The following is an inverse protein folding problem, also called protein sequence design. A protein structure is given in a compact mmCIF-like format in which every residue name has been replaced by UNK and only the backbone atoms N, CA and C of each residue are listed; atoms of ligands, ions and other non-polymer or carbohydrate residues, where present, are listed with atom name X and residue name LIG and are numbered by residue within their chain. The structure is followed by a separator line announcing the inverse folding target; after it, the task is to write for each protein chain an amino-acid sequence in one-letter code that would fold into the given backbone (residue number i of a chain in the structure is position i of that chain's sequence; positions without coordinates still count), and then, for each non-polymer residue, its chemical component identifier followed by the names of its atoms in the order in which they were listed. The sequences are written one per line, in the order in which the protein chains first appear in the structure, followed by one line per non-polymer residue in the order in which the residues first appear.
data_IF_618914045799
#
_entry.id   IF_618914045799
#
_cell.length_a   1.000
_cell.length_b   1.000
_cell.length_c   1.000
_cell.angle_alpha   90.00
_cell.angle_beta   90.00
_cell.angle_gamma   90.00
#
_symmetry.space_group_name_H-M   'P 1'
#
loop_
_entity.id
_entity.type
_entity.pdbx_description
1 polymer ?
#
# COMPACT_ATOMS: atom_id res chain seq x y z
N UNK A 1 -5.94 2.72 19.47
CA UNK A 1 -5.95 3.62 18.65
C UNK A 1 -5.38 3.79 17.18
N UNK A 2 -6.27 4.14 15.90
CA UNK A 2 -5.43 3.81 15.19
C UNK A 2 -4.16 4.98 14.76
N UNK A 3 -3.20 5.01 13.75
CA UNK A 3 -1.61 5.55 13.97
C UNK A 3 -2.00 6.99 12.82
N UNK A 4 -1.59 8.32 13.39
CA UNK A 4 -1.47 9.67 12.40
C UNK A 4 -0.03 9.36 11.47
N UNK A 5 -0.59 9.24 10.39
CA UNK A 5 0.66 8.96 9.73
C UNK A 5 1.57 10.14 9.09
N UNK A 6 2.71 10.41 9.49
CA UNK A 6 3.55 11.41 9.89
C UNK A 6 4.83 10.99 8.22
N UNK A 7 4.91 9.61 7.92
CA UNK A 7 6.33 9.04 7.59
C UNK A 7 5.74 8.12 6.55
N UNK A 8 6.22 7.93 5.18
CA UNK A 8 6.18 6.54 4.37
C UNK A 8 7.92 6.14 4.55
N UNK A 9 7.94 4.82 4.59
CA UNK A 9 9.45 4.42 4.42
C UNK A 9 9.19 3.48 3.05
N UNK A 10 10.18 3.25 2.12
CA UNK A 10 10.18 2.66 1.07
C UNK A 10 10.72 1.52 1.12
N UNK A 11 10.77 0.28 1.24
CA UNK A 11 11.32 -1.12 1.23
C UNK A 11 11.96 -2.29 -0.30
N UNK A 12 12.73 -2.76 -0.02
CA UNK A 12 12.45 -4.19 -0.26
C UNK A 12 12.28 -5.68 0.60
N UNK A 13 11.97 -6.54 0.03
CA UNK A 13 11.51 -7.22 0.89
C UNK A 13 12.56 -8.39 1.39
N UNK A 14 13.49 -8.35 0.19
CA UNK A 14 15.03 -9.40 0.04
C UNK A 14 14.41 -10.77 0.05
N UNK A 15 13.43 -10.72 -1.13
CA UNK A 15 12.47 -12.06 -1.20
C UNK A 15 12.66 -12.47 -2.79
N UNK A 16 12.24 -13.87 -3.11
CA UNK A 16 11.37 -13.86 -4.29
C UNK A 16 10.47 -12.68 -5.11
N UNK A 17 10.10 -12.47 -6.45
CA UNK A 17 9.22 -11.78 -6.52
C UNK A 17 7.69 -11.91 -6.73
N UNK A 18 7.08 -12.95 -5.60
CA UNK A 18 5.72 -13.76 -5.66
C UNK A 18 5.59 -13.36 -4.08
N UNK A 19 6.70 -13.28 -3.19
CA UNK A 19 6.48 -12.79 -1.51
C UNK A 19 5.33 -11.79 -1.40
N UNK A 20 4.72 -11.71 -0.43
CA UNK A 20 3.66 -11.10 -0.10
C UNK A 20 2.76 -11.36 1.30
N UNK A 21 3.85 -11.38 2.63
CA UNK A 21 3.01 -11.85 3.97
C UNK A 21 2.76 -10.51 4.96
N UNK A 22 1.56 -10.80 5.68
CA UNK A 22 0.98 -9.69 6.53
C UNK A 22 2.01 -9.95 7.96
N UNK A 23 2.03 -8.35 8.56
CA UNK A 23 2.58 -8.16 9.94
C UNK A 23 4.42 -7.80 9.48
N UNK A 24 4.93 -7.27 8.21
CA UNK A 24 5.97 -6.71 7.94
C UNK A 24 5.83 -5.14 7.30
N UNK A 25 5.06 -5.39 6.08
CA UNK A 25 4.47 -4.10 5.45
C UNK A 25 3.24 -4.07 5.12
N UNK A 26 2.64 -2.71 5.49
CA UNK A 26 1.43 -2.20 4.98
C UNK A 26 1.17 -3.07 3.40
N UNK A 27 1.61 -2.45 2.61
CA UNK A 27 1.92 -2.62 1.27
C UNK A 27 3.23 -3.22 0.33
N UNK A 28 2.88 -4.80 -0.35
CA UNK A 28 3.78 -5.12 -1.07
C UNK A 28 3.67 -5.01 -2.76
N UNK A 29 4.29 -4.70 -3.61
CA UNK A 29 3.97 -4.88 -4.81
C UNK A 29 5.26 -5.76 -5.69
N UNK A 30 4.36 -6.54 -6.20
CA UNK A 30 5.13 -8.14 -6.56
C UNK A 30 5.63 -7.58 -8.05
N UNK A 31 6.62 -8.67 -8.33
CA UNK A 31 7.67 -8.37 -9.53
C UNK A 31 6.61 -8.24 -10.73
N UNK A 32 5.66 -8.82 -11.23
CA UNK A 32 4.66 -8.35 -12.04
C UNK A 32 4.01 -6.85 -12.00
N UNK A 33 3.86 -6.25 -11.33
CA UNK A 33 3.46 -5.15 -10.52
C UNK A 33 1.97 -5.28 -9.52
N UNK A 34 1.71 -6.15 -9.36
CA UNK A 34 0.48 -6.29 -8.56
C UNK A 34 0.73 -5.59 -7.45
N UNK A 35 -0.36 -4.67 -6.81
CA UNK A 35 -0.31 -4.19 -5.55
C UNK A 35 -0.79 -4.78 -4.30
N UNK A 36 -0.14 -5.58 -3.53
CA UNK A 36 -0.80 -6.31 -2.69
C UNK A 36 -1.25 -5.55 -1.12
N UNK A 37 -1.71 -5.39 -0.66
CA UNK A 37 -1.99 -4.52 0.70
C UNK A 37 -2.61 -5.41 1.91
N UNK A 38 -1.61 -5.53 2.40
CA UNK A 38 -1.27 -6.59 3.88
C UNK A 38 -2.00 -6.40 5.24
N UNK A 39 -1.65 -4.73 5.39
CA UNK A 39 -2.22 -4.47 6.86
C UNK A 39 -2.49 -2.97 6.45
N UNK A 40 -3.78 -2.48 6.91
CA UNK A 40 -4.28 -1.13 6.69
C UNK A 40 -3.39 -0.34 7.30
N UNK A 41 -3.46 0.83 6.55
CA UNK A 41 -2.64 2.11 7.01
C UNK A 41 -2.79 2.62 8.28
N UNK A 42 -3.73 2.87 8.39
CA UNK A 42 -4.69 3.44 10.24
C UNK A 42 -3.91 2.39 11.48
N UNK A 43 -3.05 0.96 11.12
CA UNK A 43 -2.43 0.04 11.77
C UNK A 43 -1.25 0.04 11.91
N UNK A 44 -0.61 0.47 13.04
CA UNK A 44 1.37 0.65 13.27
C UNK A 44 1.36 -1.04 13.13
N UNK A 45 2.70 -0.81 12.27
CA UNK A 45 3.40 -2.27 12.67
C UNK A 45 5.10 -1.87 13.55
N UNK A 46 5.30 -2.91 13.98
CA UNK A 46 6.28 -3.45 14.53
C UNK A 46 8.29 -3.64 14.41
N UNK A 47 8.04 -4.04 12.79
CA UNK A 47 8.81 -4.44 12.34
C UNK A 47 9.50 -4.10 11.08
N UNK A 48 9.42 -2.96 10.34
CA UNK A 48 10.05 -2.51 9.22
C UNK A 48 11.08 -1.28 8.85
N UNK A 49 11.04 -0.37 10.24
CA UNK A 49 11.98 0.87 10.10
C UNK A 49 12.50 0.84 11.70
N UNK A 50 13.62 -0.09 12.55
CA UNK A 50 14.09 0.18 13.56
C UNK A 50 13.86 1.82 14.01
N UNK A 51 13.08 1.59 15.65
CA UNK A 51 13.01 3.22 16.12
C UNK A 51 12.19 4.41 15.22
N UNK A 52 11.82 3.89 14.08
CA UNK A 52 10.75 4.76 13.69
C UNK A 52 9.69 4.28 13.06
N UNK A 53 9.25 2.61 13.25
CA UNK A 53 7.71 2.25 12.58
C UNK A 53 6.14 2.99 13.10
N UNK A 54 6.34 3.59 14.45
CA UNK A 54 5.33 4.75 14.84
C UNK A 54 4.91 5.70 13.93
N UNK A 55 3.73 5.78 13.99
CA UNK A 55 3.57 7.16 12.90
C UNK A 55 3.77 7.39 11.46
N UNK A 56 3.89 5.59 10.99
CA UNK A 56 4.56 5.95 9.90
C UNK A 56 3.87 4.64 8.92
N UNK A 57 3.91 4.76 7.51
CA UNK A 57 3.49 3.42 6.94
C UNK A 57 5.06 3.11 6.10
N UNK A 58 4.75 1.35 5.77
CA UNK A 58 5.63 0.90 4.56
C UNK A 58 4.99 0.46 3.76
N UNK A 59 5.77 0.80 2.73
CA UNK A 59 5.49 0.06 0.81
C UNK A 59 6.88 -0.78 0.42
N UNK A 60 6.77 -1.73 0.10
CA UNK A 60 7.46 -2.62 -0.47
C UNK A 60 7.25 -3.34 -1.72
N UNK A 61 8.77 -3.69 -2.53
CA UNK A 61 8.76 -4.36 -3.53
C UNK A 61 9.41 -6.07 -3.25
N UNK A 62 8.57 -6.92 -3.76
CA UNK A 62 9.19 -8.04 -3.37
C UNK A 62 10.21 -8.61 -4.14
N UNK A 63 11.57 -7.79 -4.05
CA UNK A 63 12.65 -8.39 -4.42
C UNK A 63 14.00 -8.77 -3.98
N UNK A 64 15.22 -8.71 -4.52
CA UNK A 64 16.15 -8.32 -4.20
C UNK A 64 16.48 -9.51 -3.16
N UNK A 65 16.61 -11.30 -3.62
CA UNK A 65 16.68 -12.52 -2.88
C UNK A 65 18.09 -12.74 -2.35
N UNK A 66 18.27 -13.75 -2.03
CA UNK A 66 19.51 -14.22 -1.55
C UNK A 66 20.69 -13.66 -1.46
N UNK A 67 20.92 -13.45 -2.89
CA UNK A 67 21.67 -13.13 -3.12
C UNK A 67 21.83 -11.48 -4.24
N UNK A 68 22.55 -10.50 -3.13
CA UNK A 68 21.96 -8.92 -3.85
C UNK A 68 22.06 -8.65 -5.44
N UNK A 69 21.14 -8.08 -5.93
CA UNK A 69 21.38 -8.02 -7.45
C UNK A 69 20.90 -8.96 -8.36
N UNK A 70 21.00 -10.50 -7.67
CA UNK A 70 20.17 -11.05 -9.11
C UNK A 70 18.77 -11.45 -9.02
N UNK A 71 18.10 -10.51 -8.36
CA UNK A 71 16.47 -10.17 -8.73
C UNK A 71 16.42 -8.45 -8.09
N UNK A 72 16.49 -7.70 -9.08
CA UNK A 72 16.66 -6.14 -8.74
C UNK A 72 15.64 -6.01 -9.14
N UNK A 73 14.78 -4.59 -8.14
CA UNK A 73 13.41 -4.21 -8.83
C UNK A 73 13.07 -4.11 -10.15
N UNK A 74 11.96 -4.58 -10.06
CA UNK A 74 11.48 -4.21 -11.89
C UNK A 74 11.01 -3.50 -12.04
N UNK A 75 10.92 -2.31 -13.13
CA UNK A 75 10.29 -1.36 -13.54
C UNK A 75 9.22 -1.12 -13.14
N UNK A 76 7.91 -1.60 -13.69
CA UNK A 76 6.51 -1.92 -13.30
C UNK A 76 6.37 -1.93 -11.42
N UNK A 77 7.50 -2.82 -10.52
CA UNK A 77 7.42 -2.60 -9.14
C UNK A 77 7.44 -1.24 -8.64
N UNK A 78 8.92 -0.55 -9.56
CA UNK A 78 9.14 0.98 -8.81
C UNK A 78 7.94 2.04 -9.38
N UNK A 79 7.73 1.94 -10.58
CA UNK A 79 6.43 2.55 -10.77
C UNK A 79 4.71 2.69 -9.76
N UNK A 80 4.48 1.18 -10.10
CA UNK A 80 3.24 0.82 -8.77
C UNK A 80 3.42 1.66 -7.49
N UNK A 81 4.84 0.92 -6.93
CA UNK A 81 5.29 1.83 -5.61
C UNK A 81 5.29 3.23 -5.84
N UNK A 82 5.81 3.77 -6.30
CA UNK A 82 5.91 5.20 -6.44
C UNK A 82 4.19 5.93 -6.71
N UNK A 83 3.14 5.40 -7.44
CA UNK A 83 1.91 5.62 -7.61
C UNK A 83 1.27 5.19 -6.42
N UNK A 84 1.33 4.47 -5.67
CA UNK A 84 0.73 3.91 -4.09
C UNK A 84 1.17 5.04 -3.17
N UNK A 85 2.96 5.33 -2.93
CA UNK A 85 3.07 6.35 -1.99
C UNK A 85 2.29 7.67 -2.77
N UNK A 86 2.48 8.36 -3.77
CA UNK A 86 1.54 9.31 -4.29
C UNK A 86 0.06 9.52 -3.86
N UNK A 87 -0.99 8.49 -3.98
CA UNK A 87 -2.05 7.91 -3.69
C UNK A 87 -2.14 8.14 -2.08
N UNK A 88 -1.38 7.30 -1.15
CA UNK A 88 -1.29 7.73 0.32
C UNK A 88 -1.15 9.54 0.53
N UNK A 89 -0.24 10.13 -0.25
CA UNK A 89 0.32 10.96 0.39
C UNK A 89 -1.09 12.24 0.03
N UNK A 90 -1.46 12.21 -1.36
CA UNK A 90 -2.72 12.95 -1.25
C UNK A 90 -3.94 12.78 -0.43
N UNK A 91 -4.04 11.14 -0.15
CA UNK A 91 -5.20 11.58 1.04
C UNK A 91 -4.63 11.84 2.36
N UNK A 92 -3.42 11.98 2.81
CA UNK A 92 -3.32 12.56 4.01
C UNK A 92 -2.67 13.90 3.60
N UNK A 93 -3.53 14.83 2.34
CA UNK A 93 -3.39 16.11 2.49
C UNK A 93 -2.22 16.63 1.94
N UNK A 94 -0.84 15.85 1.47
CA UNK A 94 0.53 15.98 1.43
C UNK A 94 0.66 16.76 0.01
N UNK A 95 1.19 17.48 -0.05
CA UNK A 95 1.75 18.55 -1.60
C UNK A 95 2.77 18.26 -2.36
N UNK A 96 3.30 18.11 -3.33
CA UNK A 96 4.44 17.87 -4.02
C UNK A 96 5.85 18.16 -3.37
N UNK A 97 6.03 19.25 -2.34
CA UNK A 97 6.58 20.22 -2.05
C UNK A 97 7.08 19.15 -0.94
N UNK A 98 5.87 18.16 -0.09
CA UNK A 98 5.70 17.60 1.21
C UNK A 98 6.38 16.30 1.33
N UNK A 99 6.87 15.88 -0.16
CA UNK A 99 7.35 14.32 -0.78
C UNK A 99 9.00 14.95 -0.65
N UNK A 100 9.49 15.06 0.41
CA UNK A 100 11.19 15.08 0.82
C UNK A 100 11.50 14.01 1.67
N UNK A 101 12.73 14.27 2.11
CA UNK A 101 13.54 13.72 3.18
C UNK A 101 12.50 13.46 4.34
N UNK A 102 12.18 14.05 4.70
CA UNK A 102 11.52 14.41 6.03
C UNK A 102 9.95 13.06 5.84
N UNK A 103 9.31 12.89 4.72
CA UNK A 103 8.22 12.14 5.04
C UNK A 103 8.47 11.27 4.32
N UNK A 104 9.18 10.79 3.24
CA UNK A 104 9.33 9.75 2.60
C UNK A 104 10.65 9.58 1.78
N UNK A 105 11.14 8.32 2.73
CA UNK A 105 12.29 7.56 2.94
C UNK A 105 12.41 6.29 2.12
N UNK A 106 13.54 5.85 1.62
CA UNK A 106 14.17 4.76 1.60
C UNK A 106 14.51 4.05 2.69
N UNK A 107 14.59 2.88 2.84
CA UNK A 107 15.18 2.12 4.39
C UNK A 107 16.32 2.24 4.72
N UNK A 108 17.49 2.51 3.31
CA UNK A 108 19.11 3.19 3.17
C UNK A 108 18.91 4.35 3.99
N UNK A 109 18.28 5.21 3.61
CA UNK A 109 17.94 7.08 3.59
C UNK A 109 17.77 7.08 5.18
N UNK A 110 16.64 5.89 5.95
CA UNK A 110 16.53 6.09 7.22
C UNK A 110 17.38 4.95 8.34
N UNK A 111 17.78 3.86 7.89
CA UNK A 111 18.81 3.23 8.13
C UNK A 111 20.27 4.36 8.47
N UNK A 112 20.58 4.96 7.37
CA UNK A 112 21.60 6.31 7.65
C UNK A 112 21.43 7.93 8.28
N UNK A 113 20.11 7.66 8.85
CA UNK A 113 20.24 8.95 9.50
C UNK A 113 19.66 10.26 8.56
N UNK A 114 19.07 9.91 7.54
CA UNK A 114 19.05 11.08 6.18
C UNK A 114 18.60 12.10 6.82
N UNK A 115 17.37 11.72 7.52
CA UNK A 115 16.61 13.47 8.13
C UNK A 115 17.10 13.78 9.22
N UNK A 116 18.26 13.57 9.66
CA UNK A 116 19.04 14.29 10.88
C UNK A 116 20.59 15.49 10.31
N UNK A 117 20.86 16.21 11.42
CA UNK A 117 22.00 16.95 11.17
C UNK A 117 23.07 15.72 10.42
N UNK A 118 24.17 16.50 9.71
CA UNK A 118 25.06 15.08 9.18
C UNK A 118 25.97 15.21 9.91
N UNK A 119 26.46 16.44 11.10
CA UNK A 119 27.18 16.12 12.36
C UNK A 119 27.14 15.04 13.04
N UNK A 120 25.67 15.18 13.35
CA UNK A 120 25.23 14.42 14.22
C UNK A 120 25.39 12.62 14.06
N UNK A 121 25.07 12.73 12.54
CA UNK A 121 25.33 11.13 12.47
C UNK A 121 26.96 10.47 11.85
N UNK A 122 27.32 11.50 10.96
CA UNK A 122 28.83 11.37 11.36
C UNK A 122 29.41 10.76 12.67
N UNK A 123 29.24 10.80 13.66
CA UNK A 123 29.17 10.56 15.47
C UNK A 123 29.05 8.78 15.13
N UNK A 124 28.09 8.76 14.60
CA UNK A 124 27.48 7.29 14.80
C UNK A 124 27.60 6.51 13.77
N UNK A 125 28.40 6.89 12.71
CA UNK A 125 28.86 6.66 11.53
C UNK A 125 29.96 6.03 11.60
N UNK A 126 30.87 5.00 11.02
CA UNK A 126 32.23 3.97 10.86
C UNK A 126 32.20 3.24 12.21
N UNK A 127 31.37 3.33 13.34
CA UNK A 127 31.06 1.91 13.79
C UNK A 127 30.99 0.51 13.22
N UNK A 128 32.07 -0.42 13.28
CA UNK A 128 31.65 -1.80 12.30
C UNK A 128 30.92 -2.44 12.85
N UNK A 129 29.99 -3.10 12.30
CA UNK A 129 29.38 -3.97 12.11
C UNK A 129 29.40 -4.77 13.33
N UNK A 130 28.50 -4.95 14.93
CA UNK A 130 28.82 -4.88 16.30
C UNK A 130 28.93 -6.50 16.15
N UNK A 131 30.25 -6.96 16.51
CA UNK A 131 30.38 -8.40 17.05
C UNK A 131 30.19 -9.09 18.00
N UNK A 132 29.34 -8.40 19.02
CA UNK A 132 28.83 -9.02 19.90
C UNK A 132 27.34 -8.00 20.70
N UNK A 133 26.46 -8.11 21.72
CA UNK A 133 25.15 -7.68 22.10
C UNK A 133 25.70 -6.32 22.50
N UNK A 134 26.99 -6.40 23.51
CA UNK A 134 27.22 -4.80 24.45
C UNK A 134 27.57 -4.11 23.09
N UNK A 135 28.22 -4.49 22.12
CA UNK A 135 28.89 -3.54 21.46
C UNK A 135 27.81 -2.61 20.53
N UNK A 136 26.55 -3.79 20.21
CA UNK A 136 25.21 -3.25 19.37
C UNK A 136 24.65 -1.93 20.33
N UNK A 137 24.58 -2.28 21.83
CA UNK A 137 23.77 -1.88 22.91
C UNK A 137 24.65 -0.24 23.35
N UNK A 138 25.96 -0.10 23.21
CA UNK A 138 26.94 0.78 22.94
C UNK A 138 26.45 2.10 21.95
N UNK A 139 26.32 1.40 20.64
CA UNK A 139 26.01 2.07 19.21
C UNK A 139 25.31 2.91 19.46
N UNK A 140 23.98 2.12 19.88
CA UNK A 140 22.19 2.95 20.09
C UNK A 140 22.49 3.42 21.18
N UNK A 141 23.13 3.36 22.48
CA UNK A 141 23.03 4.70 23.58
C UNK A 141 23.74 6.13 22.99
N UNK A 142 24.93 5.95 22.15
CA UNK A 142 25.35 7.25 21.80
C UNK A 142 24.59 7.54 20.91
N UNK A 143 23.60 7.02 20.02
CA UNK A 143 22.92 7.12 19.08
C UNK A 143 21.56 8.38 20.15
N UNK A 144 21.35 7.42 20.75
CA UNK A 144 20.04 7.78 21.61
C UNK A 144 20.56 9.24 22.88
N UNK A 145 21.97 9.68 22.94
CA UNK A 145 22.61 10.75 23.82
C UNK A 145 22.99 11.96 22.50
N UNK A 146 22.96 11.66 21.41
CA UNK A 146 22.67 12.40 20.34
C UNK A 146 21.26 12.78 19.74
N UNK A 147 20.33 11.84 20.45
CA UNK A 147 18.83 12.66 19.76
C UNK A 147 18.41 11.93 18.31
N UNK A 148 19.32 11.00 17.90
CA UNK A 148 19.23 10.20 16.87
C UNK A 148 18.13 9.31 17.02
N UNK A 149 17.51 8.76 15.99
CA UNK A 149 16.86 7.41 15.89
C UNK A 149 17.21 5.89 16.70
N UNK A 150 18.65 6.00 16.28
CA UNK A 150 19.41 4.91 16.02
C UNK A 150 20.50 5.16 15.43
N UNK A 151 21.52 3.80 15.24
CA UNK A 151 23.09 4.07 14.89
C UNK A 151 22.85 4.39 13.51
N UNK A 152 24.25 4.03 12.50
CA UNK A 152 24.42 3.78 11.75
C UNK A 152 23.97 2.19 10.66
N UNK A 153 23.01 1.72 10.67
CA UNK A 153 23.24 0.86 9.95
C UNK A 153 23.08 0.44 8.53
N UNK A 154 22.65 2.00 7.86
CA UNK A 154 22.86 2.02 6.49
C UNK A 154 23.87 1.58 5.39
N UNK A 155 23.68 2.24 4.40
CA UNK A 155 24.81 1.85 3.31
C UNK A 155 26.08 2.18 3.58
N UNK A 156 27.38 1.53 3.39
CA UNK A 156 28.79 1.58 3.44
C UNK A 156 29.26 3.15 2.72
N UNK A 157 28.33 3.71 1.88
CA UNK A 157 28.78 4.59 1.26
C UNK A 157 27.58 5.38 0.34
N UNK A 158 28.00 6.54 -0.02
CA UNK A 158 26.76 7.54 -0.51
C UNK A 158 27.38 8.30 -1.45
N UNK A 159 26.83 8.72 -2.57
CA UNK A 159 27.68 9.55 -3.55
C UNK A 159 28.35 11.28 -3.31
N UNK A 160 27.39 11.65 -2.12
CA UNK A 160 27.06 12.86 -1.76
C UNK A 160 28.11 13.21 -0.53
N UNK A 161 28.62 12.32 -0.19
CA UNK A 161 29.67 12.04 0.74
C UNK A 161 29.18 12.38 2.31
N UNK A 162 27.33 11.60 2.22
CA UNK A 162 27.06 11.36 3.65
C UNK A 162 27.61 10.26 4.40
N UNK A 163 27.88 9.99 5.50
CA UNK A 163 28.67 9.09 5.83
C UNK A 163 28.51 7.68 5.75
N UNK A 164 29.02 6.35 5.80
CA UNK A 164 28.63 4.71 5.72
C UNK A 164 28.12 4.46 6.73
N UNK A 165 27.47 3.27 6.87
CA UNK A 165 26.73 2.45 7.97
C UNK A 165 27.71 1.19 8.07
N UNK A 166 27.08 0.25 8.59
CA UNK A 166 27.11 -1.31 8.38
C UNK A 166 26.87 -2.12 7.70
N UNK A 167 26.16 -1.65 6.40
CA UNK A 167 25.64 -2.28 5.61
C UNK A 167 24.45 -2.99 5.79
N UNK A 168 23.56 -3.11 7.04
CA UNK A 168 22.93 -4.02 7.41
C UNK A 168 21.40 -4.01 6.60
N UNK A 169 20.83 -2.53 6.13
CA UNK A 169 20.22 -2.30 5.66
C UNK A 169 20.15 -1.19 4.37
N UNK A 170 20.38 -1.26 3.38
CA UNK A 170 20.72 -0.50 2.09
C UNK A 170 19.57 -0.63 1.13
N UNK A 171 18.18 -1.01 1.41
CA UNK A 171 16.74 -1.07 0.74
C UNK A 171 17.08 -0.03 0.09
N UNK A 172 16.42 -0.06 -1.34
CA UNK A 172 16.40 1.23 -2.48
C UNK A 172 17.61 2.19 -2.76
N UNK A 173 18.72 1.80 -1.80
CA UNK A 173 19.88 2.50 -2.14
C UNK A 173 20.43 3.03 -3.43
N UNK A 174 20.30 1.51 -4.34
CA UNK A 174 20.01 2.33 -5.81
C UNK A 174 19.15 1.14 -6.15
N UNK A 175 18.35 2.01 -7.54
CA UNK A 175 17.14 1.01 -7.90
C UNK A 175 17.75 -0.12 -8.96
N UNK A 176 18.79 -0.04 -9.75
CA UNK A 176 19.37 -0.85 -10.56
C UNK A 176 20.43 -0.68 -10.06
N UNK A 177 21.81 -1.63 -10.88
CA UNK A 177 23.24 -2.03 -10.19
C UNK A 177 23.99 -0.52 -11.02
N UNK A 178 23.61 -0.07 -12.72
CA UNK A 178 23.78 1.06 -13.15
C UNK A 178 23.42 2.47 -12.46
N UNK A 179 22.72 2.55 -11.36
CA UNK A 179 22.45 3.68 -10.85
C UNK A 179 23.49 4.22 -9.94
N UNK A 180 23.95 5.40 -9.89
CA UNK A 180 24.70 6.03 -8.60
C UNK A 180 24.33 5.42 -7.31
N UNK A 181 25.45 5.17 -6.65
CA UNK A 181 25.51 4.87 -5.58
C UNK A 181 24.55 5.92 -4.66
N UNK A 182 23.35 5.73 -4.19
CA UNK A 182 22.81 6.71 -3.19
C UNK A 182 21.66 7.19 -3.68
N UNK A 183 21.27 7.53 -4.82
CA UNK A 183 20.49 7.85 -6.06
C UNK A 183 18.73 7.62 -5.42
N UNK A 184 18.84 6.25 -4.62
CA UNK A 184 17.71 5.54 -5.34
C UNK A 184 15.97 6.38 -4.39
N UNK A 185 16.50 7.16 -3.22
CA UNK A 185 15.68 8.20 -2.84
C UNK A 185 15.23 9.04 -3.53
N UNK A 186 16.47 10.01 -4.51
CA UNK A 186 15.97 10.81 -4.89
C UNK A 186 14.91 10.44 -5.85
N UNK A 187 15.22 9.48 -6.69
CA UNK A 187 14.84 8.92 -8.03
C UNK A 187 13.30 8.52 -7.80
N UNK A 188 12.94 8.10 -6.55
CA UNK A 188 11.97 7.56 -6.04
C UNK A 188 10.55 9.00 -5.71
N UNK A 189 11.82 10.11 -4.92
CA UNK A 189 10.12 10.97 -4.68
C UNK A 189 10.19 11.90 -5.96
N UNK A 190 11.70 12.03 -6.68
CA UNK A 190 11.06 12.24 -8.02
C UNK A 190 9.63 11.45 -8.96
N UNK A 191 9.99 10.36 -9.31
CA UNK A 191 8.35 10.02 -9.59
C UNK A 191 7.00 9.93 -8.80
N UNK A 192 7.40 10.17 -7.35
CA UNK A 192 6.04 9.85 -6.69
C UNK A 192 5.30 11.20 -6.67
N UNK A 193 6.47 12.63 -6.86
CA UNK A 193 6.34 14.16 -7.30
C UNK A 193 5.05 14.23 -8.19
N UNK A 194 5.63 13.89 -9.33
CA UNK A 194 5.16 13.72 -10.73
C UNK A 194 3.31 13.12 -10.90
N UNK A 195 3.59 11.98 -10.00
CA UNK A 195 2.15 11.42 -9.68
C UNK A 195 1.49 12.18 -8.93
N UNK A 196 1.85 13.19 -7.86
CA UNK A 196 0.82 13.46 -6.76
C UNK A 196 0.76 14.81 -7.68
N UNK A 197 1.42 15.46 -8.53
CA UNK A 197 1.24 16.87 -9.47
C UNK A 197 -0.07 16.19 -9.93
N UNK A 198 0.28 15.11 -10.89
CA UNK A 198 -1.21 14.69 -11.93
C UNK A 198 -2.60 14.30 -10.85
N UNK A 199 -2.46 14.15 -10.01
CA UNK A 199 -3.83 13.82 -9.31
C UNK A 199 -4.54 15.37 -8.03
N UNK A 200 -3.07 16.33 -8.24
CA UNK A 200 -3.33 17.16 -7.59
C UNK A 200 -3.99 18.51 -8.60
N UNK A 201 -4.13 18.27 -10.22
CA UNK A 201 -4.67 19.21 -11.23
C UNK A 201 -6.24 18.87 -10.89
N UNK A 202 -6.85 19.77 -10.78
CA UNK A 202 -8.41 19.98 -10.46
C UNK A 202 -9.48 19.20 -11.65
N UNK A 203 -8.85 19.93 -12.79
CA UNK A 203 -9.51 19.04 -14.22
C UNK A 203 -9.20 17.58 -14.49
N UNK A 204 -9.39 16.84 -13.28
CA UNK A 204 -10.19 15.60 -13.52
C UNK A 204 -11.38 15.78 -13.23
N UNK A 205 -12.33 16.97 -13.71
CA UNK A 205 -13.47 16.85 -14.04
C UNK A 205 -13.84 15.82 -15.03
N UNK A 206 -13.72 14.37 -14.41
CA UNK A 206 -14.89 13.61 -15.11
C UNK A 206 -16.08 13.74 -14.86
N UNK A 207 -16.77 14.42 -15.68
CA UNK A 207 -18.12 14.99 -16.13
C UNK A 207 -18.49 13.89 -16.81
N UNK A 208 -19.11 13.05 -16.33
CA UNK A 208 -19.25 11.59 -16.91
C UNK A 208 -20.16 11.92 -17.97
N UNK A 209 -19.38 11.82 -18.99
CA UNK A 209 -19.91 11.96 -20.71
C UNK A 209 -21.40 11.84 -20.55
N UNK A 210 -22.18 12.65 -20.91
CA UNK A 210 -23.64 12.53 -20.91
C UNK A 210 -24.26 11.52 -22.28
N UNK A 211 -22.80 10.76 -22.42
CA UNK A 211 -22.72 10.01 -23.70
C UNK A 211 -23.34 8.18 -23.08
N UNK A 212 -23.05 8.34 -21.58
CA UNK A 212 -22.74 7.20 -20.90
C UNK A 212 -23.42 5.68 -20.70
N UNK A 213 -24.60 5.94 -21.55
CA UNK A 213 -25.46 4.67 -21.67
C UNK A 213 -25.03 3.15 -22.25
N UNK A 214 -23.79 4.30 -23.00
CA UNK A 214 -22.66 3.14 -24.18
C UNK A 214 -22.12 2.31 -22.78
N UNK A 215 -21.94 2.78 -21.99
CA UNK A 215 -20.95 1.83 -20.75
C UNK A 215 -21.61 1.15 -19.17
N UNK A 216 -22.96 0.93 -19.43
CA UNK A 216 -23.40 0.30 -18.65
C UNK A 216 -23.63 -1.16 -18.64
N UNK A 217 -23.54 -1.75 -17.57
CA UNK A 217 -23.08 -3.04 -17.48
C UNK A 217 -24.18 -3.41 -16.56
N UNK A 218 -25.34 -4.21 -16.99
CA UNK A 218 -26.63 -4.76 -16.39
C UNK A 218 -25.98 -6.04 -15.48
N UNK A 219 -26.23 -6.13 -13.92
CA UNK A 219 -25.26 -6.87 -12.94
C UNK A 219 -26.33 -8.02 -12.76
N UNK A 220 -26.50 -9.24 -12.68
CA UNK A 220 -27.90 -10.25 -12.19
C UNK A 220 -27.15 -10.92 -11.60
N UNK A 221 -27.90 -11.14 -10.26
CA UNK A 221 -28.27 -12.59 -9.81
C UNK A 221 -29.03 -13.55 -10.19
N UNK A 222 -28.71 -14.68 -10.39
CA UNK A 222 -29.54 -15.15 -11.74
C UNK A 222 -30.79 -14.64 -11.94
N UNK A 223 -31.67 -14.43 -12.59
CA UNK A 223 -32.58 -13.92 -13.36
C UNK A 223 -33.19 -12.64 -12.76
N UNK A 224 -32.68 -12.25 -11.54
CA UNK A 224 -33.17 -10.86 -11.14
C UNK A 224 -32.09 -9.69 -11.52
N UNK A 225 -32.49 -8.72 -11.40
CA UNK A 225 -31.43 -7.36 -12.19
C UNK A 225 -31.15 -6.73 -10.65
N UNK A 226 -30.40 -6.41 -9.78
CA UNK A 226 -29.55 -6.47 -8.72
C UNK A 226 -28.73 -4.91 -8.82
N UNK A 227 -28.62 -4.92 -10.06
CA UNK A 227 -27.36 -3.01 -10.18
C UNK A 227 -27.01 -3.40 -11.75
N UNK A 228 -26.84 -1.41 -11.81
CA UNK A 228 -25.79 -1.61 -13.13
C UNK A 228 -24.88 -0.70 -12.81
N UNK A 229 -23.79 -1.89 -13.40
CA UNK A 229 -22.25 -1.44 -13.59
C UNK A 229 -21.79 -0.64 -14.46
N UNK A 230 -20.54 0.00 -14.49
CA UNK A 230 -19.71 0.36 -15.97
C UNK A 230 -18.42 -0.69 -16.25
N UNK A 231 -18.69 -0.57 -17.13
CA UNK A 231 -17.56 -1.16 -18.11
C UNK A 231 -16.82 0.09 -19.11
N UNK A 232 -15.53 -0.24 -18.49
CA UNK A 232 -14.33 0.32 -18.93
C UNK A 232 -13.86 0.02 -20.06
N UNK A 233 -13.12 0.63 -20.76
CA UNK A 233 -12.68 0.31 -22.30
C UNK A 233 -11.33 -0.55 -22.25
N UNK A 234 -11.34 -0.90 -20.57
CA UNK A 234 -10.01 -2.23 -21.05
C UNK A 234 -10.67 -3.55 -20.10
N UNK A 235 -12.19 -3.38 -19.88
CA UNK A 235 -13.34 -4.56 -19.94
C UNK A 235 -13.10 -4.64 -18.68
N UNK A 236 -12.85 -3.56 -17.38
CA UNK A 236 -12.90 -3.35 -16.15
C UNK A 236 -14.45 -3.39 -16.27
N UNK A 237 -15.19 -3.71 -15.66
CA UNK A 237 -16.25 -3.60 -14.89
C UNK A 237 -16.71 -2.90 -12.99
N UNK A 238 -16.90 -1.73 -12.91
CA UNK A 238 -17.20 -1.47 -11.57
C UNK A 238 -18.61 -1.18 -11.41
N UNK A 239 -18.87 -1.80 -9.95
CA UNK A 239 -20.06 -1.46 -9.72
C UNK A 239 -20.03 -1.05 -8.01
N UNK A 240 -21.69 -0.05 -7.75
CA UNK A 240 -21.66 -0.03 -6.45
C UNK A 240 -21.95 -1.16 -5.66
N UNK A 241 -20.85 -1.21 -4.39
CA UNK A 241 -20.42 -2.30 -3.06
C UNK A 241 -21.92 -2.28 -2.22
N UNK A 242 -22.77 -1.67 -2.30
CA UNK A 242 -23.90 -1.65 -1.35
C UNK A 242 -24.98 -2.27 -2.25
N UNK A 243 -25.04 -2.20 -3.79
CA UNK A 243 -26.26 -2.92 -4.37
C UNK A 243 -25.33 -4.37 -4.32
N UNK A 244 -24.30 -4.69 -4.56
CA UNK A 244 -23.81 -6.43 -4.30
C UNK A 244 -24.01 -7.06 -3.05
N UNK A 245 -23.69 -5.92 -2.24
CA UNK A 245 -23.74 -6.26 -0.32
C UNK A 245 -25.65 -6.99 -0.32
N UNK A 246 -25.82 -5.83 -0.51
CA UNK A 246 -27.51 -6.02 -0.36
C UNK A 246 -28.33 -7.06 -1.27
N UNK A 247 -27.91 -7.61 -2.24
CA UNK A 247 -28.14 -8.22 -3.50
C UNK A 247 -27.73 -9.80 -2.33
N UNK A 248 -26.79 -10.03 -2.01
CA UNK A 248 -26.10 -11.15 -0.70
C UNK A 248 -26.34 -11.55 0.28
N UNK A 249 -27.35 -9.97 1.26
CA UNK A 249 -27.36 -10.02 1.94
C UNK A 249 -26.63 -9.79 3.63
N UNK A 250 -25.39 -8.98 2.75
CA UNK A 250 -24.37 -8.57 3.57
C UNK A 250 -24.48 -7.34 4.05
N UNK A 251 -24.54 -6.89 5.38
CA UNK A 251 -24.69 -5.79 6.32
C UNK A 251 -22.85 -4.58 5.67
N UNK A 252 -23.30 -3.83 5.56
CA UNK A 252 -21.48 -3.09 5.35
C UNK A 252 -21.91 -1.70 6.39
N UNK A 253 -20.38 -1.71 7.08
CA UNK A 253 -20.69 -0.49 8.06
C UNK A 253 -19.58 0.09 7.30
N UNK A 254 -19.46 1.87 6.96
CA UNK A 254 -18.40 2.62 6.61
C UNK A 254 -18.05 3.62 8.09
N UNK A 255 -16.51 3.65 8.13
CA UNK A 255 -15.72 4.24 8.64
C UNK A 255 -15.39 5.42 7.91
N UNK A 256 -16.37 6.29 8.66
CA UNK A 256 -15.62 8.29 8.18
C UNK A 256 -14.44 8.49 8.44
N UNK A 257 -13.99 8.08 9.74
CA UNK A 257 -12.71 8.97 10.06
C UNK A 257 -11.18 8.17 9.44
N UNK A 258 -11.26 6.38 9.14
CA UNK A 258 -10.34 6.37 8.53
C UNK A 258 -10.62 5.25 6.94
N UNK A 259 -12.08 5.58 6.78
CA UNK A 259 -12.09 5.51 5.03
C UNK A 259 -12.01 4.21 4.81
N UNK A 260 -12.30 3.64 5.35
CA UNK A 260 -12.99 2.05 4.91
C UNK A 260 -14.22 1.17 5.26
N UNK A 261 -14.58 0.39 4.42
CA UNK A 261 -15.89 -0.28 4.51
C UNK A 261 -15.71 -1.73 5.53
N UNK A 262 -16.53 -1.86 6.06
CA UNK A 262 -16.47 -3.14 6.56
C UNK A 262 -17.76 -4.01 6.12
N UNK A 263 -17.36 -5.12 5.58
CA UNK A 263 -18.37 -6.18 4.83
C UNK A 263 -19.02 -7.24 5.88
N UNK A 264 -19.84 -7.09 6.63
CA UNK A 264 -20.28 -8.28 7.62
C UNK A 264 -20.81 -9.29 6.90
N UNK A 265 -19.74 -10.26 6.36
CA UNK A 265 -20.50 -11.73 5.73
C UNK A 265 -19.58 -12.76 6.86
N UNK A 266 -20.30 -13.02 7.85
CA UNK A 266 -19.57 -14.16 8.98
C UNK A 266 -19.07 -15.14 8.56
N UNK A 267 -20.42 -16.18 7.54
CA UNK A 267 -19.94 -17.36 6.99
C UNK A 267 -19.00 -17.18 5.49
N UNK A 268 -18.24 -16.31 5.10
CA UNK A 268 -17.36 -16.25 4.34
C UNK A 268 -15.91 -16.18 4.63
N UNK A 269 -14.90 -16.72 3.97
CA UNK A 269 -13.60 -16.26 4.19
C UNK A 269 -13.05 -15.63 2.85
N UNK A 270 -12.69 -14.54 3.01
CA UNK A 270 -11.74 -13.91 2.07
C UNK A 270 -10.30 -14.78 1.38
N UNK A 271 -10.12 -14.36 0.25
CA UNK A 271 -9.03 -15.34 -0.63
C UNK A 271 -7.73 -14.30 -1.06
N UNK A 272 -7.83 -13.36 -0.55
CA UNK A 272 -6.87 -12.21 -0.62
C UNK A 272 -5.97 -11.98 -1.50
N UNK A 273 -7.05 -12.59 -2.59
CA UNK A 273 -6.41 -12.60 -4.45
C UNK A 273 -6.57 -11.38 -4.70
N UNK A 274 -7.51 -10.35 -4.50
CA UNK A 274 -7.81 -9.14 -5.15
C UNK A 274 -6.74 -8.18 -5.09
N UNK A 275 -5.98 -7.60 -6.38
CA UNK A 275 -4.73 -6.86 -7.07
C UNK A 275 -5.32 -5.51 -7.70
N UNK A 276 -7.00 -4.86 -7.35
CA UNK A 276 -7.62 -4.02 -7.85
C UNK A 276 -6.84 -2.82 -8.38
N UNK A 277 -6.62 -3.13 -9.93
CA UNK A 277 -5.81 -1.47 -10.60
C UNK A 277 -7.13 -0.63 -10.56
N UNK A 278 -7.19 0.34 -9.29
CA UNK A 278 -7.78 1.14 -8.96
C UNK A 278 -7.57 2.51 -10.48
N UNK A 279 -8.55 3.35 -10.87
CA UNK A 279 -8.98 4.49 -11.94
C UNK A 279 -8.23 5.64 -11.40
N UNK A 280 -7.56 6.19 -11.48
CA UNK A 280 -6.50 7.13 -11.56
C UNK A 280 -7.62 8.52 -11.45
N UNK A 281 -7.33 9.07 -9.88
CA UNK A 281 -8.01 10.48 -9.91
C UNK A 281 -9.08 10.39 -8.99
N UNK A 282 -9.72 8.80 -8.71
CA UNK A 282 -10.65 8.77 -7.62
C UNK A 282 -10.19 8.40 -6.50
N UNK A 283 -10.94 8.85 -5.42
CA UNK A 283 -10.33 8.58 -4.17
C UNK A 283 -10.91 6.96 -3.41
N UNK A 284 -9.37 6.39 -3.22
CA UNK A 284 -9.52 4.99 -2.79
C UNK A 284 -9.85 4.61 -1.34
N UNK A 285 -10.52 3.39 -1.10
CA UNK A 285 -11.11 2.95 0.10
C UNK A 285 -10.84 1.58 0.60
N UNK A 286 -10.12 0.92 1.88
CA UNK A 286 -9.79 -0.52 1.96
C UNK A 286 -11.36 -1.14 2.51
N UNK A 287 -11.82 -2.19 1.93
CA UNK A 287 -12.66 -3.11 1.63
C UNK A 287 -12.43 -4.23 2.95
N UNK A 288 -12.79 -4.44 4.08
CA UNK A 288 -12.52 -5.40 4.92
C UNK A 288 -13.67 -6.55 4.88
N UNK A 289 -13.59 -7.74 5.60
CA UNK A 289 -14.08 -8.63 5.95
C UNK A 289 -14.57 -8.88 7.48
N UNK A 290 -15.56 -8.80 7.91
CA UNK A 290 -15.74 -9.13 9.63
C UNK A 290 -14.20 -8.33 10.04
N UNK A 291 -14.20 -7.40 10.00
CA UNK A 291 -12.88 -6.46 10.36
C UNK A 291 -13.82 -6.11 12.07
N UNK A 292 -12.68 -6.36 13.26
CA UNK A 292 -13.50 -6.29 14.59
C UNK A 292 -13.41 -4.87 14.50
N UNK A 293 -14.52 -4.11 15.96
CA UNK A 293 -14.87 -3.16 15.72
C UNK A 293 -15.25 -2.90 17.50
N UNK A 294 -15.34 -2.51 18.01
CA UNK A 294 -15.61 -1.82 19.54
C UNK A 294 -16.87 -1.29 19.15
N UNK A 295 -17.41 -1.38 20.56
CA UNK A 295 -18.84 -1.01 20.92
C UNK A 295 -19.42 0.57 20.20
N UNK A 296 -18.40 1.29 20.08
CA UNK A 296 -18.60 2.72 19.20
C UNK A 296 -18.00 2.56 17.74
N UNK A 297 -17.99 1.51 16.86
CA UNK A 297 -17.68 0.82 15.81
C UNK A 297 -15.96 1.33 15.35
N UNK A 298 -15.19 1.78 16.88
CA UNK A 298 -14.10 1.77 16.26
C UNK A 298 -13.03 0.67 16.02
N UNK A 299 -12.18 0.84 14.98
CA UNK A 299 -11.05 -0.71 15.02
C UNK A 299 -11.17 -0.77 16.06
N UNK A 300 -11.01 -2.54 16.50
CA UNK A 300 -10.02 -3.39 16.92
C UNK A 300 -8.90 -3.93 16.35
N UNK A 301 -7.68 -3.26 16.66
CA UNK A 301 -6.65 -3.57 15.62
C UNK A 301 -5.52 -4.47 16.95
N UNK A 302 -5.36 -5.37 16.59
CA UNK A 302 -3.89 -5.94 17.30
C UNK A 302 -2.64 -5.52 16.54
N UNK A 303 -1.78 -5.17 16.84
CA UNK A 303 -0.25 -5.16 16.49
C UNK A 303 -0.21 -6.38 16.00
N UNK A 304 0.08 -7.17 16.81
CA UNK A 304 0.36 -8.80 16.79
C UNK A 304 -0.08 -9.28 15.49
N UNK A 305 -1.85 -9.04 15.27
CA UNK A 305 -2.27 -9.71 14.38
C UNK A 305 -3.14 -8.70 13.68
N UNK A 306 -2.06 -7.87 12.54
CA UNK A 306 -2.99 -6.70 11.80
C UNK A 306 -4.27 -7.77 10.86
N UNK A 307 -5.70 -7.13 10.67
CA UNK A 307 -6.36 -7.17 10.07
C UNK A 307 -6.04 -6.43 8.63
N UNK A 308 -6.26 -7.49 7.27
CA UNK A 308 -6.06 -7.65 6.28
C UNK A 308 -7.32 -6.98 5.50
N UNK A 309 -7.41 -5.74 4.57
CA UNK A 309 -8.34 -5.83 3.70
C UNK A 309 -8.56 -6.81 2.32
N UNK A 310 -9.80 -7.13 2.40
CA UNK A 310 -9.30 -8.49 1.42
C UNK A 310 -9.56 -8.12 -0.12
N UNK A 311 -9.91 -6.70 0.05
CA UNK A 311 -10.18 -6.10 -1.45
C UNK A 311 -10.32 -4.24 -1.68
N UNK A 312 -10.08 -3.67 -2.56
CA UNK A 312 -10.61 -2.50 -2.57
C UNK A 312 -11.38 -2.05 -3.18
N UNK A 313 -12.01 0.10 -2.97
CA UNK A 313 -12.37 0.48 -3.92
C UNK A 313 -11.91 1.73 -4.26
N UNK A 314 -13.05 2.56 -5.08
CA UNK A 314 -13.21 3.73 -5.14
C UNK A 314 -14.04 4.26 -5.10
N UNK A 315 -14.00 5.80 -4.59
CA UNK A 315 -15.84 6.76 -4.18
C UNK A 315 -15.65 7.31 -5.19
N UNK A 316 -17.17 7.85 -5.85
CA UNK A 316 -17.77 8.49 -6.77
C UNK A 316 -19.11 8.83 -5.63
N UNK A 317 -19.29 10.33 -6.20
CA UNK A 317 -20.30 10.85 -5.29
C UNK A 317 -20.25 10.04 -4.02
N UNK A 318 -19.76 9.46 -2.99
CA UNK A 318 -20.01 9.30 -1.73
C UNK A 318 -20.57 8.12 -1.55
N UNK A 319 -20.05 7.22 -2.76
CA UNK A 319 -20.88 5.73 -2.81
C UNK A 319 -19.04 5.09 -3.24
N UNK A 320 -19.00 4.07 -3.01
CA UNK A 320 -18.20 2.78 -3.05
C UNK A 320 -18.38 2.05 -4.18
N UNK A 321 -17.44 2.10 -5.11
CA UNK A 321 -16.99 1.04 -6.14
C UNK A 321 -16.43 0.08 -6.55
N UNK A 322 -16.41 -1.18 -6.84
CA UNK A 322 -15.58 -2.22 -6.59
C UNK A 322 -15.95 -2.94 -8.08
N UNK A 323 -14.15 -3.41 -8.12
CA UNK A 323 -13.94 -4.39 -9.74
C UNK A 323 -15.02 -5.52 -9.19
N UNK A 324 -15.87 -5.64 -10.09
CA UNK A 324 -16.76 -6.99 -9.83
C UNK A 324 -16.12 -8.23 -9.90
N UNK A 325 -15.80 -8.48 -10.59
CA UNK A 325 -14.30 -9.62 -11.42
C UNK A 325 -13.57 -10.03 -9.76
N UNK A 326 -12.73 -8.92 -8.74
CA UNK A 326 -12.26 -9.34 -7.56
C UNK A 326 -13.24 -9.48 -6.78
N UNK A 327 -14.48 -8.53 -6.57
CA UNK A 327 -15.46 -9.14 -5.32
C UNK A 327 -15.92 -10.86 -5.66
N UNK A 328 -15.82 -10.93 -6.60
CA UNK A 328 -16.24 -12.83 -7.17
C UNK A 328 -15.47 -13.29 -6.86
N UNK A 329 -13.96 -12.81 -7.61
CA UNK A 329 -13.39 -14.23 -7.19
C UNK A 329 -12.71 -14.43 -5.32
N UNK A 330 -12.75 -13.22 -5.14
CA UNK A 330 -12.40 -13.28 -3.35
C UNK A 330 -13.30 -14.04 -2.59
N UNK A 331 -14.95 -14.07 -2.99
CA UNK A 331 -15.80 -14.78 -2.00
C UNK A 331 -16.03 -15.84 -2.68
N UNK A 332 -15.22 -16.08 -3.75
CA UNK A 332 -16.05 -17.69 -4.34
C UNK A 332 -16.84 -17.52 -5.10
N UNK A 333 -17.84 -16.45 -5.16
CA UNK A 333 -19.20 -15.73 -6.35
C UNK A 333 -18.63 -16.04 -7.42
N UNK A 334 -19.17 -17.04 -8.54
CA UNK A 334 -18.99 -17.67 -9.72
C UNK A 334 -19.97 -16.43 -10.76
N UNK A 335 -18.83 -15.89 -11.64
CA UNK A 335 -19.94 -15.10 -12.30
C UNK A 335 -19.47 -15.44 -14.08
N UNK A 336 -20.20 -14.66 -14.72
CA UNK A 336 -19.83 -14.86 -16.26
C UNK A 336 -20.69 -13.77 -16.62
N UNK A 337 -19.64 -13.01 -17.88
CA UNK A 337 -19.68 -12.21 -18.64
C UNK A 337 -20.73 -12.41 -19.83
N UNK A 338 -21.88 -11.50 -20.21
CA UNK A 338 -22.58 -12.19 -21.58
C UNK A 338 -22.48 -11.17 -22.58
N UNK A 339 -21.74 -11.29 -23.56
CA UNK A 339 -20.88 -10.13 -25.13
C UNK A 339 -22.64 -9.70 -25.07
N UNK A 340 -23.27 -10.91 -25.50
CA UNK A 340 -24.98 -10.02 -26.28
C UNK A 340 -25.87 -8.79 -25.78
N UNK A 341 -25.52 -8.67 -24.25
CA UNK A 341 -26.39 -7.67 -23.54
C UNK A 341 -24.99 -6.87 -23.13
N UNK A 342 -23.86 -7.38 -22.67
CA UNK A 342 -22.73 -6.72 -21.83
C UNK A 342 -23.27 -6.48 -20.70
N UNK A 343 -23.62 -7.94 -20.30
CA UNK A 343 -24.35 -7.92 -18.61
C UNK A 343 -23.46 -9.30 -17.97
N UNK A 344 -23.19 -9.21 -16.65
CA UNK A 344 -22.60 -9.74 -15.84
C UNK A 344 -23.53 -10.84 -15.23
N UNK A 345 -23.55 -12.08 -15.18
CA UNK A 345 -24.49 -13.06 -14.26
C UNK A 345 -23.50 -13.70 -13.20
N UNK A 346 -24.46 -12.99 -11.75
CA UNK A 346 -23.90 -14.01 -10.93
C UNK A 346 -24.69 -14.64 -10.67
N UNK A 347 -23.80 -16.29 -9.78
CA UNK A 347 -24.48 -17.10 -9.25
C UNK A 347 -24.35 -17.26 -8.13
N UNK A 348 -25.74 -17.59 -7.33
CA UNK A 348 -26.03 -17.45 -5.99
C UNK A 348 -25.29 -18.29 -5.23
N UNK A 349 -24.66 -17.93 -4.22
CA UNK A 349 -23.66 -18.49 -3.05
C UNK A 349 -24.01 -20.32 -2.80
N UNK A 350 -23.19 -21.17 -3.10
CA UNK A 350 -23.51 -22.58 -2.53
C UNK A 350 -23.70 -22.27 -1.33
N UNK A 351 -25.31 -23.18 -0.65
CA UNK A 351 -25.17 -23.07 0.84
C UNK A 351 -24.38 -23.11 1.82
N UNK A 352 -24.19 -22.56 2.68
CA UNK A 352 -22.58 -22.75 3.46
C UNK A 352 -23.04 -24.45 4.02
N UNK A 353 -21.91 -24.97 3.85
CA UNK A 353 -22.23 -26.86 3.81
C UNK A 353 -21.81 -26.59 5.94
#
# INVERSE_FOLDING_TARGET
MAQIIKKIYLHWTATPYDWAQPGHYHTVILGNGTVKHLTGYDQALNYHTAGRNLESVALAVSCMGTDGWTSPPTAIQIENMCKETAQLAFKLGWQPEDINIYRVMTHAEAAANRDCPIEKAKQVSGLRFPTSTPQAEEYMEKARQLGLPHENYGPSSWFDGWPGGFVERWDLWQLKPSDREGEGGLILRNKIKNYLIKMAVPEIIVKPSTSEKKNESPIYLGSQLIATGYLLSDNRCYVQLSKLAAAFGFPITFNQKFRYVNLQANTLKAKYLANSPLILGYPVLDIYLNRPQDAQGETISDQDFPVQPFMQGIIIDNSTYVLIADFCNELGISFTFQTSDRSVRLKAMPAAK
#
